data_IF_643238665772
#
_entry.id   IF_643238665772
#
_cell.length_a   1.000
_cell.length_b   1.000
_cell.length_c   1.000
_cell.angle_alpha   90.00
_cell.angle_beta   90.00
_cell.angle_gamma   90.00
#
_symmetry.space_group_name_H-M   'P 1'
#
loop_
_entity.id
_entity.type
_entity.pdbx_description
1 polymer ?
#
# COMPACT_ATOMS: atom_id res chain seq x y z
N UNK A 1 -47.63 79.50 -99.03
CA UNK A 1 -46.35 79.70 -99.86
C UNK A 1 -45.28 79.25 -99.64
N UNK A 2 -45.22 77.46 -100.46
CA UNK A 2 -43.81 77.06 -101.03
C UNK A 2 -42.64 77.14 -100.39
N UNK A 3 -42.08 76.09 -100.26
CA UNK A 3 -41.41 75.58 -101.12
C UNK A 3 -41.06 74.36 -101.03
N UNK A 4 -41.00 73.20 -101.25
CA UNK A 4 -40.25 72.09 -101.86
C UNK A 4 -39.87 71.26 -100.92
N UNK A 5 -40.22 70.07 -101.32
CA UNK A 5 -39.48 68.25 -100.74
C UNK A 5 -38.48 68.19 -101.64
N UNK A 6 -37.72 68.00 -100.68
CA UNK A 6 -35.84 67.79 -101.80
C UNK A 6 -35.78 66.37 -102.00
N UNK A 7 -37.08 65.14 -101.73
CA UNK A 7 -36.59 64.00 -102.14
C UNK A 7 -36.72 63.67 -104.06
N UNK A 8 -35.36 64.50 -104.18
CA UNK A 8 -35.04 63.66 -105.66
C UNK A 8 -33.82 64.34 -105.69
N UNK A 9 -32.69 63.80 -105.01
CA UNK A 9 -31.00 63.81 -105.84
C UNK A 9 -31.09 62.09 -106.49
N UNK A 10 -31.71 61.84 -107.42
CA UNK A 10 -31.13 60.78 -107.65
C UNK A 10 -30.21 61.16 -109.07
N UNK A 11 -28.55 61.16 -109.05
CA UNK A 11 -28.07 61.75 -109.95
C UNK A 11 -28.56 60.91 -111.65
N UNK A 12 -28.03 61.76 -112.46
CA UNK A 12 -28.61 61.41 -113.79
C UNK A 12 -27.61 60.51 -114.57
N UNK A 13 -28.16 59.02 -114.36
CA UNK A 13 -27.04 58.27 -115.16
C UNK A 13 -27.91 57.83 -116.66
N UNK A 14 -28.15 58.51 -117.15
CA UNK A 14 -28.35 58.29 -118.79
C UNK A 14 -27.29 58.37 -119.64
N UNK A 15 -25.76 58.43 -119.06
CA UNK A 15 -25.07 58.11 -120.03
C UNK A 15 -23.95 57.56 -120.04
N UNK A 16 -23.83 56.38 -118.86
CA UNK A 16 -22.66 55.81 -118.89
C UNK A 16 -22.54 54.20 -119.36
N UNK A 17 -21.56 53.62 -119.69
CA UNK A 17 -21.22 52.38 -119.43
C UNK A 17 -22.10 51.62 -118.63
N UNK A 18 -22.16 50.07 -119.19
CA UNK A 18 -22.65 49.25 -117.89
C UNK A 18 -21.78 48.98 -116.47
N UNK A 19 -20.58 49.32 -117.32
CA UNK A 19 -18.92 48.93 -116.30
C UNK A 19 -19.00 49.81 -115.49
N UNK A 20 -19.24 51.20 -115.67
CA UNK A 20 -19.43 52.59 -114.78
C UNK A 20 -20.43 52.43 -113.52
N UNK A 21 -21.75 51.94 -114.51
CA UNK A 21 -23.02 51.61 -113.48
C UNK A 21 -22.73 50.68 -112.14
N UNK A 22 -21.83 49.37 -113.04
CA UNK A 22 -21.44 49.05 -111.75
C UNK A 22 -20.52 49.03 -110.67
N UNK A 23 -19.66 50.19 -111.14
CA UNK A 23 -18.42 50.63 -109.99
C UNK A 23 -19.31 51.57 -109.34
N UNK A 24 -19.71 52.22 -109.53
CA UNK A 24 -20.82 53.31 -108.75
C UNK A 24 -21.76 52.50 -107.86
N UNK A 25 -22.52 51.54 -108.36
CA UNK A 25 -23.27 50.75 -107.30
C UNK A 25 -22.01 50.05 -106.44
N UNK A 26 -21.10 49.17 -106.77
CA UNK A 26 -20.15 48.82 -106.22
C UNK A 26 -19.63 49.87 -104.91
N UNK A 27 -19.22 50.89 -105.43
CA UNK A 27 -18.68 51.79 -104.48
C UNK A 27 -19.99 52.64 -103.57
N UNK A 28 -20.93 52.63 -103.79
CA UNK A 28 -21.92 53.11 -102.65
C UNK A 28 -22.16 51.72 -101.88
N UNK A 29 -22.23 50.64 -102.30
CA UNK A 29 -22.49 48.94 -101.74
C UNK A 29 -21.33 49.14 -100.32
N UNK A 30 -19.87 49.46 -101.16
CA UNK A 30 -18.97 49.33 -100.41
C UNK A 30 -19.00 50.42 -99.43
N UNK A 31 -19.10 51.35 -99.66
CA UNK A 31 -19.32 52.47 -98.70
C UNK A 31 -20.63 52.40 -97.61
N UNK A 32 -21.48 51.63 -98.11
CA UNK A 32 -22.76 51.10 -96.96
C UNK A 32 -22.18 50.17 -96.39
N UNK A 33 -21.47 49.46 -97.27
CA UNK A 33 -21.34 48.21 -95.59
C UNK A 33 -20.02 48.72 -94.79
N UNK A 34 -19.07 49.51 -95.02
CA UNK A 34 -17.70 50.02 -94.51
C UNK A 34 -18.72 50.84 -93.26
N UNK A 35 -19.99 51.88 -93.99
CA UNK A 35 -20.27 52.74 -92.60
C UNK A 35 -21.01 51.80 -91.68
N UNK A 36 -21.81 50.82 -91.70
CA UNK A 36 -22.60 49.19 -91.15
C UNK A 36 -21.61 48.76 -90.74
N UNK A 37 -20.40 48.16 -90.65
CA UNK A 37 -19.41 47.58 -90.41
C UNK A 37 -18.69 48.51 -89.48
N UNK A 38 -18.49 49.78 -89.13
CA UNK A 38 -17.89 50.75 -88.65
C UNK A 38 -18.80 50.78 -87.38
N UNK A 39 -19.92 50.84 -87.78
CA UNK A 39 -21.01 50.80 -86.64
C UNK A 39 -21.61 49.30 -85.98
N UNK A 40 -21.10 48.45 -86.56
CA UNK A 40 -21.08 47.19 -85.60
C UNK A 40 -19.97 47.19 -85.15
N UNK A 41 -18.87 47.31 -85.58
CA UNK A 41 -17.50 47.07 -84.86
C UNK A 41 -17.54 48.36 -83.67
N UNK A 42 -18.12 49.34 -83.64
CA UNK A 42 -18.19 50.52 -82.39
C UNK A 42 -19.47 49.65 -81.51
N UNK A 43 -20.04 48.79 -81.86
CA UNK A 43 -20.95 48.56 -80.91
C UNK A 43 -20.47 47.07 -80.14
N UNK A 44 -19.43 46.32 -80.82
CA UNK A 44 -19.23 45.31 -80.18
C UNK A 44 -17.94 45.82 -79.39
N UNK A 45 -17.18 46.91 -79.71
CA UNK A 45 -16.29 47.63 -78.91
C UNK A 45 -17.08 48.29 -77.41
N UNK A 46 -18.54 48.63 -77.69
CA UNK A 46 -19.04 49.06 -76.47
C UNK A 46 -19.33 47.64 -75.66
N UNK A 47 -19.47 46.78 -76.04
CA UNK A 47 -19.79 45.55 -75.29
C UNK A 47 -18.47 44.51 -74.77
N UNK A 48 -17.51 44.90 -75.54
CA UNK A 48 -16.16 44.00 -75.72
C UNK A 48 -15.37 44.74 -74.16
N UNK A 49 -15.36 45.77 -74.13
CA UNK A 49 -14.80 46.68 -73.00
C UNK A 49 -14.75 46.35 -71.73
N UNK A 50 -16.13 47.08 -71.27
CA UNK A 50 -16.48 46.28 -69.81
C UNK A 50 -16.61 44.84 -69.61
N UNK A 51 -16.67 43.82 -70.53
CA UNK A 51 -16.16 42.12 -70.56
C UNK A 51 -14.82 42.01 -69.97
N UNK A 52 -14.23 42.84 -70.95
CA UNK A 52 -12.45 43.21 -70.98
C UNK A 52 -12.13 43.10 -69.34
N UNK A 53 -12.61 44.24 -69.02
CA UNK A 53 -12.34 44.75 -67.58
C UNK A 53 -12.83 43.63 -66.36
N UNK A 54 -14.48 43.41 -66.44
CA UNK A 54 -14.92 42.48 -66.07
C UNK A 54 -13.71 40.91 -65.72
N UNK A 55 -13.68 40.90 -66.94
CA UNK A 55 -12.80 39.30 -67.07
C UNK A 55 -11.16 39.44 -66.47
N UNK A 56 -10.90 40.91 -66.30
CA UNK A 56 -9.32 40.96 -65.77
C UNK A 56 -9.64 41.43 -64.20
N UNK A 57 -10.83 41.99 -64.10
CA UNK A 57 -10.94 42.19 -62.46
C UNK A 57 -11.11 40.56 -61.89
N UNK A 58 -11.74 39.99 -62.79
CA UNK A 58 -12.44 38.20 -62.14
C UNK A 58 -10.68 37.60 -62.36
N UNK A 59 -10.04 37.88 -63.04
CA UNK A 59 -8.50 36.70 -63.04
C UNK A 59 -7.68 37.31 -62.16
N UNK A 60 -7.70 38.34 -62.02
CA UNK A 60 -6.81 39.46 -60.96
C UNK A 60 -7.24 38.81 -59.48
N UNK A 61 -8.62 38.56 -59.35
CA UNK A 61 -9.29 38.62 -57.95
C UNK A 61 -9.29 36.97 -57.65
N UNK A 62 -9.11 36.02 -58.86
CA UNK A 62 -8.94 34.88 -58.90
C UNK A 62 -7.82 34.72 -58.44
N UNK A 63 -6.62 34.88 -59.17
CA UNK A 63 -5.20 35.09 -58.62
C UNK A 63 -5.09 35.28 -57.24
N UNK A 64 -5.73 36.48 -56.94
CA UNK A 64 -4.90 36.54 -55.49
C UNK A 64 -5.19 36.00 -54.60
N UNK A 65 -6.97 35.48 -54.44
CA UNK A 65 -7.15 34.27 -53.67
C UNK A 65 -6.54 33.34 -53.38
N UNK A 66 -6.36 32.64 -54.83
CA UNK A 66 -4.79 31.64 -55.27
C UNK A 66 -3.71 32.02 -54.36
N UNK A 67 -3.24 32.90 -54.33
CA UNK A 67 -1.95 33.63 -53.79
C UNK A 67 -2.23 33.20 -52.59
N UNK A 68 -3.25 34.01 -51.67
CA UNK A 68 -3.67 33.63 -50.08
C UNK A 68 -3.79 32.89 -49.95
N UNK A 69 -4.49 31.92 -50.48
CA UNK A 69 -5.07 30.60 -49.71
C UNK A 69 -3.82 29.52 -50.26
N UNK A 70 -2.61 29.73 -50.88
CA UNK A 70 -1.56 28.81 -51.32
C UNK A 70 -0.63 29.78 -50.14
N UNK A 71 -0.50 30.62 -49.39
CA UNK A 71 0.48 31.07 -48.34
C UNK A 71 0.19 30.55 -47.48
N UNK A 72 -1.73 30.66 -46.91
CA UNK A 72 -2.08 30.56 -45.46
C UNK A 72 -1.81 29.32 -45.17
N UNK A 73 -1.89 28.23 -46.51
CA UNK A 73 -1.54 26.85 -46.31
C UNK A 73 -0.37 26.66 -45.93
N UNK A 74 0.63 27.19 -46.48
CA UNK A 74 2.27 27.21 -46.42
C UNK A 74 2.42 27.55 -44.78
N UNK A 75 2.34 28.59 -44.44
CA UNK A 75 2.15 29.12 -42.94
C UNK A 75 1.65 27.72 -42.21
N UNK A 76 0.75 27.88 -42.33
CA UNK A 76 -0.18 26.48 -41.43
C UNK A 76 0.61 24.90 -41.56
N UNK A 77 1.58 24.72 -42.56
CA UNK A 77 1.68 23.49 -42.70
C UNK A 77 3.16 23.32 -42.34
N UNK A 78 3.81 24.82 -41.82
CA UNK A 78 4.68 24.97 -41.15
C UNK A 78 4.84 25.06 -39.59
N UNK A 79 3.60 25.33 -39.25
CA UNK A 79 2.98 25.37 -37.83
C UNK A 79 3.01 24.12 -37.29
N UNK A 80 2.15 23.50 -37.92
CA UNK A 80 1.63 22.13 -38.04
C UNK A 80 2.97 21.08 -37.97
N UNK A 81 3.74 20.94 -38.62
CA UNK A 81 4.63 19.78 -38.65
C UNK A 81 5.75 19.77 -37.63
N UNK A 82 6.93 20.89 -37.39
CA UNK A 82 8.18 20.79 -36.02
C UNK A 82 7.55 21.14 -34.70
N UNK A 83 6.54 21.44 -34.81
CA UNK A 83 6.08 22.06 -33.26
C UNK A 83 5.18 20.57 -32.74
N UNK A 84 3.88 20.22 -33.01
CA UNK A 84 2.72 18.87 -33.31
C UNK A 84 3.91 17.70 -33.32
N UNK A 85 4.67 17.97 -33.82
CA UNK A 85 5.54 15.94 -33.58
C UNK A 85 5.97 16.20 -32.42
N UNK A 86 6.92 17.39 -32.21
CA UNK A 86 7.43 17.76 -30.93
C UNK A 86 7.00 16.97 -29.62
N UNK A 87 6.34 17.97 -29.49
CA UNK A 87 5.12 17.64 -28.65
C UNK A 87 4.47 16.58 -28.72
N UNK A 88 3.91 16.08 -29.53
CA UNK A 88 3.57 14.37 -29.50
C UNK A 88 5.01 13.22 -28.98
N UNK A 89 6.31 13.79 -29.61
CA UNK A 89 7.10 12.33 -29.29
C UNK A 89 7.65 12.92 -27.63
N UNK A 90 6.98 14.31 -27.35
CA UNK A 90 6.85 14.24 -25.57
C UNK A 90 5.93 13.76 -24.97
N UNK A 91 5.14 13.90 -25.92
CA UNK A 91 3.83 13.11 -24.40
C UNK A 91 4.52 11.50 -24.70
N UNK A 92 4.60 11.17 -25.84
CA UNK A 92 5.40 9.36 -26.13
C UNK A 92 6.71 9.50 -24.65
N UNK A 93 7.13 10.31 -24.55
CA UNK A 93 8.51 9.97 -23.13
C UNK A 93 7.74 9.65 -22.18
N UNK A 94 6.74 10.99 -21.86
CA UNK A 94 6.07 10.89 -20.50
C UNK A 94 4.88 10.06 -20.36
N UNK A 95 4.40 9.29 -21.58
CA UNK A 95 3.64 7.74 -21.17
C UNK A 95 4.51 6.89 -21.02
N UNK A 96 5.55 6.48 -21.45
CA UNK A 96 6.68 5.91 -21.27
C UNK A 96 7.46 5.90 -19.57
N UNK A 97 7.89 7.13 -19.29
CA UNK A 97 7.98 6.83 -17.82
C UNK A 97 6.89 7.19 -17.07
N UNK A 98 5.25 7.33 -16.95
CA UNK A 98 4.62 7.19 -16.16
C UNK A 98 4.55 5.58 -16.64
N UNK A 99 4.70 4.81 -17.28
CA UNK A 99 4.10 3.58 -17.44
C UNK A 99 5.55 3.20 -16.60
N UNK A 100 6.60 3.19 -16.80
CA UNK A 100 7.68 3.14 -16.26
C UNK A 100 7.69 3.11 -14.52
N UNK A 101 7.12 4.03 -13.89
CA UNK A 101 6.68 4.59 -12.72
C UNK A 101 5.91 3.67 -12.09
N UNK A 102 4.28 3.60 -12.77
CA UNK A 102 3.41 2.78 -12.48
C UNK A 102 4.17 0.78 -12.24
N UNK A 103 4.91 0.71 -13.30
CA UNK A 103 5.33 -1.02 -12.91
C UNK A 103 6.49 -0.50 -11.31
N UNK A 104 7.47 0.85 -11.31
CA UNK A 104 7.56 0.28 -10.23
C UNK A 104 6.82 0.22 -8.62
N UNK A 105 5.68 1.36 -9.06
CA UNK A 105 5.01 1.17 -7.94
C UNK A 105 4.03 -0.51 -7.37
N UNK A 106 3.88 -0.48 -8.56
CA UNK A 106 3.03 -2.14 -8.82
C UNK A 106 4.31 -3.30 -8.25
N UNK A 107 5.27 -2.90 -8.51
CA UNK A 107 6.52 -3.63 -7.78
C UNK A 107 6.60 -3.60 -5.66
N UNK A 108 7.08 -2.16 -6.06
CA UNK A 108 6.96 -2.58 -4.27
C UNK A 108 5.53 -2.11 -3.50
N UNK A 109 4.23 -2.42 -4.61
CA UNK A 109 3.33 -2.90 -3.71
C UNK A 109 3.06 -3.92 -3.45
N UNK A 110 3.76 -4.86 -4.39
CA UNK A 110 4.10 -6.58 -4.34
C UNK A 110 5.26 -6.81 -3.13
N UNK A 111 6.01 -6.23 -2.92
CA UNK A 111 7.29 -5.85 -1.38
C UNK A 111 5.74 -5.64 -0.18
N UNK A 112 5.51 -5.01 -0.38
CA UNK A 112 4.68 -4.54 0.60
C UNK A 112 3.26 -5.52 1.07
N UNK A 113 2.81 -5.88 -0.01
CA UNK A 113 2.22 -7.17 0.62
C UNK A 113 2.98 -8.26 1.00
N UNK A 114 4.24 -8.67 0.58
CA UNK A 114 5.10 -9.64 1.08
C UNK A 114 5.80 -9.42 2.33
N UNK A 115 5.92 -8.10 2.91
CA UNK A 115 6.04 -7.46 4.69
C UNK A 115 5.11 -7.61 5.34
N UNK A 116 3.80 -7.35 4.98
CA UNK A 116 2.76 -7.84 5.45
C UNK A 116 2.11 -9.19 5.90
N UNK A 117 2.31 -9.98 5.12
CA UNK A 117 2.39 -11.26 5.15
C UNK A 117 3.35 -12.25 6.01
N UNK A 118 4.89 -11.57 5.69
CA UNK A 118 5.60 -11.68 6.90
C UNK A 118 5.10 -11.44 7.98
N UNK A 119 4.75 -10.13 8.41
CA UNK A 119 4.18 -9.78 9.77
C UNK A 119 2.73 -10.33 10.12
N UNK A 120 1.80 -10.95 9.66
CA UNK A 120 1.16 -11.68 9.88
C UNK A 120 1.84 -13.08 10.18
N UNK A 121 2.22 -13.92 9.98
CA UNK A 121 3.25 -15.11 10.37
C UNK A 121 3.85 -14.73 11.47
N UNK A 122 4.62 -13.49 11.90
CA UNK A 122 5.66 -13.25 13.42
C UNK A 122 4.63 -13.15 14.31
N UNK A 123 3.06 -12.47 13.92
CA UNK A 123 2.23 -12.50 15.38
C UNK A 123 1.55 -13.74 14.92
N UNK A 124 1.20 -14.40 14.27
CA UNK A 124 0.69 -16.18 14.84
C UNK A 124 1.82 -16.76 15.57
N UNK A 125 3.16 -16.66 15.34
CA UNK A 125 3.97 -16.99 15.83
C UNK A 125 4.59 -16.54 17.53
N UNK A 126 3.92 -14.91 17.31
CA UNK A 126 4.22 -14.55 19.14
C UNK A 126 3.41 -15.15 19.68
N UNK A 127 1.78 -15.13 19.00
CA UNK A 127 0.42 -15.61 19.83
C UNK A 127 0.34 -17.27 20.39
N UNK A 128 1.20 -18.16 19.39
CA UNK A 128 1.72 -19.65 19.65
C UNK A 128 2.57 -18.90 21.00
N UNK A 129 3.61 -18.33 20.94
CA UNK A 129 4.66 -18.49 22.40
C UNK A 129 3.89 -17.69 23.42
N UNK A 130 2.99 -16.65 23.72
CA UNK A 130 1.90 -16.48 24.48
C UNK A 130 1.10 -17.16 25.18
N UNK A 131 0.52 -18.35 24.08
CA UNK A 131 0.15 -19.13 24.78
C UNK A 131 0.31 -20.31 25.80
N UNK A 132 1.68 -20.77 25.23
CA UNK A 132 2.88 -21.52 25.37
C UNK A 132 3.29 -20.94 27.51
N UNK A 133 3.41 -19.68 26.98
CA UNK A 133 3.71 -19.12 28.41
C UNK A 133 2.49 -19.12 29.50
N UNK A 134 1.53 -19.17 28.74
CA UNK A 134 0.71 -19.02 29.71
C UNK A 134 0.41 -20.14 30.41
N UNK A 135 0.20 -20.91 29.29
CA UNK A 135 0.52 -22.65 30.18
C UNK A 135 1.38 -23.34 30.74
N UNK A 136 2.51 -22.55 30.88
CA UNK A 136 3.87 -22.67 31.84
C UNK A 136 3.67 -22.00 33.35
N UNK A 137 2.65 -20.66 33.39
CA UNK A 137 2.59 -20.21 34.39
C UNK A 137 1.42 -21.12 35.08
N UNK A 138 0.49 -21.71 34.41
CA UNK A 138 -0.78 -22.43 35.03
C UNK A 138 0.34 -23.42 35.76
N UNK A 139 0.89 -24.18 34.99
CA UNK A 139 1.90 -25.30 35.81
C UNK A 139 2.90 -24.35 37.21
N UNK A 140 3.88 -23.83 36.77
CA UNK A 140 4.19 -22.85 37.99
C UNK A 140 3.05 -22.70 39.14
N UNK A 141 1.65 -21.80 39.24
CA UNK A 141 0.83 -22.16 40.06
C UNK A 141 0.46 -23.16 40.52
N UNK A 142 0.18 -24.14 39.83
CA UNK A 142 -0.15 -26.03 40.52
C UNK A 142 1.35 -26.22 41.31
N UNK A 143 2.25 -26.25 40.88
CA UNK A 143 3.26 -26.44 41.42
C UNK A 143 3.86 -25.81 42.92
N UNK A 144 3.14 -24.57 42.70
CA UNK A 144 3.24 -23.40 43.74
C UNK A 144 1.88 -23.92 45.23
N UNK A 145 1.13 -24.61 44.65
CA UNK A 145 -0.16 -24.93 45.38
C UNK A 145 0.09 -26.40 46.14
N UNK A 146 0.54 -27.02 45.55
CA UNK A 146 1.32 -28.77 45.98
C UNK A 146 2.41 -28.10 47.24
N UNK A 147 3.43 -27.40 46.83
CA UNK A 147 4.32 -26.84 47.85
C UNK A 147 3.76 -26.08 48.97
N UNK A 148 3.14 -25.68 49.09
CA UNK A 148 1.65 -24.83 50.41
C UNK A 148 1.25 -25.95 50.87
N UNK A 149 0.83 -26.76 50.21
CA UNK A 149 0.24 -28.52 50.73
C UNK A 149 1.36 -28.74 51.38
N UNK A 150 2.34 -29.35 50.82
CA UNK A 150 3.58 -29.98 51.42
C UNK A 150 3.97 -29.45 52.90
N UNK A 151 4.02 -27.95 53.09
CA UNK A 151 4.97 -27.16 53.88
C UNK A 151 3.44 -27.25 54.82
N UNK A 152 2.39 -27.41 54.72
CA UNK A 152 1.49 -27.57 55.86
C UNK A 152 1.10 -29.12 56.14
N UNK A 153 1.59 -29.82 55.61
CA UNK A 153 1.66 -31.00 56.08
C UNK A 153 2.86 -31.14 56.68
N UNK A 154 4.05 -30.74 56.26
CA UNK A 154 5.55 -30.91 57.38
C UNK A 154 5.77 -30.15 58.81
N UNK A 155 4.41 -29.01 58.66
CA UNK A 155 4.19 -28.25 59.90
C UNK A 155 3.22 -29.22 61.07
N UNK A 156 2.44 -30.06 60.52
CA UNK A 156 1.43 -30.94 60.81
C UNK A 156 2.47 -31.95 61.46
N UNK A 157 3.34 -32.46 60.90
CA UNK A 157 4.43 -33.52 61.14
C UNK A 157 5.28 -33.05 62.51
N UNK A 158 5.54 -32.00 62.36
CA UNK A 158 6.38 -31.12 63.32
C UNK A 158 5.81 -30.53 64.67
N UNK A 159 4.76 -30.51 64.36
CA UNK A 159 3.50 -31.05 65.97
C UNK A 159 3.67 -31.64 66.19
N UNK A 160 3.29 -33.17 65.36
CA UNK A 160 3.08 -33.99 66.32
C UNK A 160 5.02 -34.85 66.82
N UNK A 161 5.59 -34.54 65.87
CA UNK A 161 6.78 -34.92 66.66
C UNK A 161 7.69 -33.63 67.94
N UNK A 162 6.52 -32.81 67.85
CA UNK A 162 6.89 -31.89 69.60
C UNK A 162 5.74 -32.55 70.37
N UNK A 163 4.70 -33.11 70.01
CA UNK A 163 3.59 -34.12 71.20
C UNK A 163 4.70 -35.20 71.74
N UNK A 164 5.09 -35.63 70.93
CA UNK A 164 5.88 -37.01 71.10
C UNK A 164 7.23 -36.64 72.01
N UNK A 165 7.79 -35.52 71.95
CA UNK A 165 9.13 -35.09 72.48
C UNK A 165 8.60 -34.93 73.81
N UNK A 166 7.58 -34.01 73.95
CA UNK A 166 6.72 -34.22 75.78
C UNK A 166 6.55 -35.16 75.97
N UNK A 167 5.44 -36.16 75.56
CA UNK A 167 5.41 -37.06 76.12
C UNK A 167 6.59 -38.14 76.75
N UNK A 168 7.94 -37.79 75.69
CA UNK A 168 8.77 -38.93 76.26
C UNK A 168 10.03 -38.00 77.21
N UNK A 169 9.47 -36.99 77.47
CA UNK A 169 9.92 -35.94 78.75
C UNK A 169 9.58 -36.33 79.96
N UNK A 170 7.88 -36.29 80.18
CA UNK A 170 7.35 -36.96 80.78
C UNK A 170 7.54 -38.19 81.37
N UNK A 171 7.69 -39.15 80.76
CA UNK A 171 8.19 -40.60 80.76
C UNK A 171 9.69 -40.42 81.38
N UNK A 172 10.75 -40.14 80.92
CA UNK A 172 11.72 -39.76 81.54
C UNK A 172 11.65 -39.02 82.79
N UNK A 173 11.09 -38.03 83.17
CA UNK A 173 10.54 -37.49 84.40
C UNK A 173 10.22 -38.66 85.46
N UNK A 174 9.40 -39.25 85.42
CA UNK A 174 8.43 -40.81 85.98
C UNK A 174 10.01 -41.40 86.14
N UNK A 175 10.79 -41.73 85.16
CA UNK A 175 11.86 -42.90 85.34
C UNK A 175 13.08 -41.77 86.08
N UNK A 176 13.10 -40.93 86.23
CA UNK A 176 13.91 -40.16 87.25
C UNK A 176 13.44 -40.37 88.78
N UNK A 177 12.16 -39.78 88.93
CA UNK A 177 11.63 -40.36 90.30
C UNK A 177 11.67 -42.02 90.84
N UNK A 178 11.11 -42.82 89.61
CA UNK A 178 11.40 -44.40 90.53
C UNK A 178 12.97 -44.40 90.46
N UNK A 179 14.26 -44.29 89.53
CA UNK A 179 15.25 -44.43 89.98
C UNK A 179 15.41 -43.69 91.24
N UNK A 180 15.42 -42.44 91.87
CA UNK A 180 14.96 -42.25 93.23
C UNK A 180 14.51 -42.71 94.55
N UNK A 181 13.33 -43.11 94.17
CA UNK A 181 12.89 -44.35 95.21
C UNK A 181 13.46 -45.26 95.53
N UNK A 182 14.03 -45.98 94.17
CA UNK A 182 14.69 -47.15 94.27
C UNK A 182 15.82 -47.34 95.02
N UNK A 183 16.96 -45.75 94.89
CA UNK A 183 17.70 -45.28 95.51
C UNK A 183 17.54 -45.02 97.30
N UNK A 184 16.44 -44.56 97.65
CA UNK A 184 16.11 -45.03 98.82
C UNK A 184 15.94 -46.27 99.20
N UNK A 185 14.68 -47.19 98.63
CA UNK A 185 14.89 -48.09 99.14
C UNK A 185 16.24 -49.18 98.99
N UNK A 186 16.65 -49.03 98.11
CA UNK A 186 18.23 -49.56 98.61
C UNK A 186 19.07 -49.08 99.62
N UNK A 187 19.34 -48.10 100.17
CA UNK A 187 19.68 -47.60 101.44
C UNK A 187 19.35 -48.15 102.71
N UNK A 188 17.90 -48.33 102.34
CA UNK A 188 17.11 -48.98 103.77
C UNK A 188 17.64 -50.70 103.70
N UNK A 189 17.83 -51.10 102.75
CA UNK A 189 18.32 -52.83 102.42
C UNK A 189 19.70 -52.75 103.01
N UNK A 190 20.42 -51.75 102.67
CA UNK A 190 22.12 -51.35 103.16
C UNK A 190 21.85 -51.87 104.45
N UNK A 191 21.34 -50.83 105.22
CA UNK A 191 20.74 -51.13 106.39
C UNK A 191 20.46 -51.71 107.41
N UNK A 192 19.42 -52.49 106.90
CA UNK A 192 18.77 -53.68 107.54
C UNK A 192 20.02 -55.17 107.32
N UNK A 193 20.62 -54.87 105.99
CA UNK A 193 21.23 -56.29 105.75
C UNK A 193 22.48 -55.67 106.76
N UNK A 194 22.77 -54.78 106.91
CA UNK A 194 23.93 -54.34 108.00
C UNK A 194 23.88 -54.68 108.72
N UNK A 195 22.37 -54.32 109.72
CA UNK A 195 21.76 -55.06 110.79
C UNK A 195 21.77 -56.09 111.14
N UNK A 196 21.38 -57.17 110.03
CA UNK A 196 21.39 -58.45 110.01
C UNK A 196 22.36 -58.97 110.31
N UNK A 197 23.72 -58.39 109.34
CA UNK A 197 25.22 -58.67 109.76
C UNK A 197 26.05 -58.70 110.94
N UNK A 198 25.40 -57.65 111.53
CA UNK A 198 25.76 -57.48 113.03
C UNK A 198 25.22 -58.25 114.08
N UNK A 199 23.97 -58.84 113.85
CA UNK A 199 23.19 -59.82 114.74
C UNK A 199 23.43 -61.33 114.67
N UNK A 200 23.69 -61.39 112.97
CA UNK A 200 23.63 -62.62 112.72
C UNK A 200 25.81 -63.15 113.40
N UNK A 201 26.60 -61.98 113.52
CA UNK A 201 28.00 -61.95 114.04
C UNK A 201 27.56 -61.87 115.74
N UNK A 202 26.84 -61.56 116.54
CA UNK A 202 26.40 -61.31 117.67
C UNK A 202 25.65 -63.08 117.77
N UNK A 203 25.15 -63.30 117.16
CA UNK A 203 24.53 -64.54 117.69
C UNK A 203 25.61 -65.85 116.99
N UNK A 204 26.66 -65.62 116.45
CA UNK A 204 28.02 -66.62 116.11
C UNK A 204 28.62 -66.59 117.12
N UNK A 205 28.62 -65.63 118.30
CA UNK A 205 29.99 -65.74 119.98
C UNK A 205 29.35 -66.53 120.46
N UNK A 206 27.89 -66.83 120.60
CA UNK A 206 27.38 -67.93 121.36
C UNK A 206 27.29 -68.99 120.53
N UNK A 207 27.31 -69.54 119.50
CA UNK A 207 27.28 -70.69 118.40
C UNK A 207 28.61 -71.12 119.06
N UNK A 208 29.90 -70.45 118.64
CA UNK A 208 31.38 -70.68 118.45
C UNK A 208 31.22 -71.24 119.74
N UNK A 209 30.76 -70.83 121.33
CA UNK A 209 31.53 -71.24 122.57
C UNK A 209 30.58 -72.46 122.90
N UNK A 210 29.62 -72.43 122.15
CA UNK A 210 28.52 -73.83 122.48
C UNK A 210 29.25 -75.32 121.37
N UNK A 211 30.06 -74.27 120.08
CA UNK A 211 30.73 -75.41 119.86
C UNK A 211 32.08 -75.79 119.98
N UNK A 212 32.54 -74.62 120.95
CA UNK A 212 34.14 -75.21 121.91
C UNK A 212 33.64 -76.38 123.32
N UNK A 213 32.43 -76.35 123.16
CA UNK A 213 32.16 -77.03 124.48
C UNK A 213 31.54 -78.39 124.33
N UNK A 214 30.62 -78.75 123.08
CA UNK A 214 30.15 -79.67 122.30
C UNK A 214 31.07 -80.00 120.79
N UNK A 215 32.15 -80.32 120.51
CA UNK A 215 32.51 -80.41 119.28
C UNK A 215 31.62 -82.04 118.35
N UNK A 216 31.04 -81.78 117.90
CA UNK A 216 31.01 -83.28 116.88
C UNK A 216 32.08 -83.92 116.50
#
# INVERSE_FOLDING_TARGET
MFEKDPRTFAPDYKNLSPEQKAMVKLEISLTRFFKGFDASVRRWERMIYPAMIIFGLLGLSGFYLIYHVTKDMHSMSQSFDPAMESNMAQMSVNISELSQNIATMTNQVSLLVGNIQHMDNNISQMNDTITNISVSFDKVNSHMDTLTADISQMRGDTGVMADNIDTMNDSIFTVTQDITEMKQSMRIMTINTGLMGHDMRQMNKPMRAMNTFMPW
#
